data_IF_143329263376
#
_entry.id   IF_143329263376
#
_cell.length_a   1.000
_cell.length_b   1.000
_cell.length_c   1.000
_cell.angle_alpha   90.00
_cell.angle_beta   90.00
_cell.angle_gamma   90.00
#
_symmetry.space_group_name_H-M   'P 1'
#
loop_
_entity.id
_entity.type
_entity.pdbx_description
1 polymer ?
#
# COMPACT_ATOMS: atom_id res chain seq x y z
N UNK A 1 -24.49 4.41 -4.97
CA UNK A 1 -23.56 4.30 -6.03
C UNK A 1 -23.12 2.68 -6.12
N UNK A 2 -23.59 1.83 -5.36
CA UNK A 2 -23.43 0.30 -5.72
C UNK A 2 -23.49 -0.50 -7.22
N UNK A 3 -22.54 -0.98 -7.24
CA UNK A 3 -22.43 -1.57 -8.54
C UNK A 3 -21.68 -1.49 -10.05
N UNK A 4 -21.00 -0.09 -9.93
CA UNK A 4 -20.46 0.56 -10.30
C UNK A 4 -18.94 -0.13 -11.34
N UNK A 5 -18.34 0.13 -12.13
CA UNK A 5 -17.95 -0.69 -13.32
C UNK A 5 -16.17 0.15 -12.83
N UNK A 6 -15.23 -0.25 -12.27
CA UNK A 6 -13.83 0.37 -12.33
C UNK A 6 -13.53 0.93 -13.60
N UNK A 7 -13.22 2.15 -14.01
CA UNK A 7 -12.69 2.20 -15.37
C UNK A 7 -11.30 2.28 -15.34
N UNK A 8 -10.32 2.31 -16.50
CA UNK A 8 -9.13 2.95 -16.80
C UNK A 8 -8.80 4.14 -16.56
N UNK A 9 -7.64 4.09 -15.43
CA UNK A 9 -7.28 5.49 -14.63
C UNK A 9 -7.32 5.93 -13.51
N UNK A 10 -8.41 4.56 -13.20
CA UNK A 10 -9.05 4.67 -11.92
C UNK A 10 -8.49 4.08 -10.72
N UNK A 11 -8.36 4.15 -9.13
CA UNK A 11 -7.73 3.70 -8.18
C UNK A 11 -8.50 3.06 -7.52
N UNK A 12 -8.58 2.05 -6.24
CA UNK A 12 -9.75 1.60 -5.76
C UNK A 12 -8.67 1.35 -4.27
N UNK A 13 -9.19 2.25 -3.52
CA UNK A 13 -8.62 1.82 -1.64
C UNK A 13 -9.79 0.77 -0.99
N UNK A 14 -8.66 -0.39 -1.05
CA UNK A 14 -9.55 -1.41 -0.22
C UNK A 14 -9.21 -1.47 1.12
N UNK A 15 -10.26 -1.60 2.04
CA UNK A 15 -9.71 -2.03 3.05
C UNK A 15 -10.43 -3.29 3.55
N UNK A 16 -10.37 -4.48 4.06
CA UNK A 16 -11.02 -5.68 4.44
C UNK A 16 -10.39 -5.90 5.74
N UNK A 17 -11.30 -7.16 6.52
CA UNK A 17 -11.21 -7.65 7.73
C UNK A 17 -11.39 -8.78 7.50
N UNK A 18 -10.02 -9.43 8.10
CA UNK A 18 -9.96 -11.09 8.22
C UNK A 18 -10.78 -11.35 9.69
N UNK A 19 -11.39 -12.22 10.18
CA UNK A 19 -12.05 -12.78 11.31
C UNK A 19 -12.61 -13.97 11.54
N UNK A 20 -11.41 -14.13 12.47
CA UNK A 20 -11.38 -15.86 13.20
C UNK A 20 -11.78 -16.03 14.44
N UNK A 21 -12.70 -16.66 14.89
CA UNK A 21 -13.37 -16.69 16.66
C UNK A 21 -13.23 -15.09 17.19
N UNK A 22 -14.00 -14.01 16.45
CA UNK A 22 -14.41 -12.85 16.54
C UNK A 22 -12.98 -11.92 16.77
N UNK A 23 -12.00 -12.57 17.00
CA UNK A 23 -10.82 -11.80 16.49
C UNK A 23 -10.33 -11.14 14.80
N UNK A 24 -10.28 -9.88 14.83
CA UNK A 24 -9.63 -9.34 13.41
C UNK A 24 -8.31 -9.12 13.03
N UNK A 25 -7.91 -9.17 11.86
CA UNK A 25 -7.16 -8.96 11.20
C UNK A 25 -7.23 -7.73 10.55
N UNK A 26 -6.99 -6.57 9.95
CA UNK A 26 -7.31 -5.72 9.06
C UNK A 26 -6.39 -5.50 7.79
N UNK A 27 -6.63 -4.79 7.21
CA UNK A 27 -5.95 -4.64 5.65
C UNK A 27 -6.18 -3.87 5.06
N UNK A 28 -5.57 -2.80 4.58
CA UNK A 28 -5.16 -1.76 3.55
C UNK A 28 -4.62 -2.38 2.57
N UNK A 29 -4.98 -2.30 1.51
CA UNK A 29 -4.48 -2.19 -0.08
C UNK A 29 -4.74 -1.27 -1.28
N UNK A 30 -4.16 -0.76 -2.41
CA UNK A 30 -4.48 -0.15 -3.10
C UNK A 30 -4.23 -0.56 -4.50
N UNK A 31 -5.28 -0.76 -5.46
CA UNK A 31 -5.80 -1.21 -6.57
C UNK A 31 -5.15 -0.30 -7.90
N UNK A 32 -4.84 -0.35 -8.50
CA UNK A 32 -4.25 0.28 -9.97
C UNK A 32 -5.10 0.32 -11.73
N UNK A 33 -5.91 0.75 -12.10
CA UNK A 33 -6.39 0.03 -13.20
C UNK A 33 -5.87 0.78 -14.15
N UNK A 34 -5.34 0.56 -15.09
CA UNK A 34 -3.58 1.22 -15.71
C UNK A 34 -2.93 1.20 -15.58
N UNK A 35 -2.37 2.28 -15.59
CA UNK A 35 -0.67 2.91 -15.37
C UNK A 35 -0.71 3.53 -14.13
N UNK A 36 0.77 2.90 -13.26
CA UNK A 36 0.99 3.98 -11.79
C UNK A 36 1.51 5.36 -12.03
N UNK A 37 0.85 7.13 -11.58
CA UNK A 37 1.46 7.85 -11.61
C UNK A 37 2.63 8.09 -10.63
N UNK A 38 3.89 9.02 -11.23
CA UNK A 38 4.79 9.13 -10.57
C UNK A 38 4.39 9.14 -9.27
N UNK A 39 3.20 10.68 -8.80
CA UNK A 39 2.63 10.70 -7.46
C UNK A 39 2.18 8.97 -6.53
N UNK A 40 1.41 8.60 -7.10
CA UNK A 40 0.77 7.03 -6.66
C UNK A 40 2.18 6.38 -6.46
N UNK A 41 3.05 6.21 -6.73
CA UNK A 41 4.19 5.37 -6.96
C UNK A 41 5.73 6.26 -6.18
N UNK A 42 5.30 7.45 -5.63
CA UNK A 42 6.04 8.10 -4.63
C UNK A 42 5.17 7.75 -3.03
N UNK A 43 4.06 7.61 -3.02
CA UNK A 43 3.25 7.54 -2.21
C UNK A 43 3.10 5.85 -1.50
N UNK A 44 2.81 5.11 -2.60
CA UNK A 44 3.27 3.72 -2.37
C UNK A 44 4.70 3.30 -1.56
N UNK A 45 5.62 4.42 -1.87
CA UNK A 45 7.03 4.05 -1.51
C UNK A 45 7.34 4.68 0.33
N UNK A 46 6.77 5.58 0.29
CA UNK A 46 6.65 6.26 1.94
C UNK A 46 5.63 5.72 2.14
N UNK A 47 4.26 5.02 2.18
CA UNK A 47 3.57 4.37 2.81
C UNK A 47 4.61 2.77 3.19
N UNK A 48 5.23 2.16 2.56
CA UNK A 48 6.31 1.14 2.36
C UNK A 48 7.03 1.60 3.52
N UNK A 49 8.00 2.70 3.47
CA UNK A 49 8.93 3.18 4.12
C UNK A 49 8.64 3.31 5.98
N UNK A 50 7.12 3.71 6.01
CA UNK A 50 6.19 3.93 7.03
C UNK A 50 6.47 2.58 7.84
N UNK A 51 5.99 1.74 7.01
CA UNK A 51 5.89 0.07 7.60
C UNK A 51 7.18 -0.26 7.84
N UNK A 52 8.15 -0.11 7.09
CA UNK A 52 9.39 -0.83 7.72
C UNK A 52 9.99 -0.11 8.66
N UNK A 53 9.92 1.03 9.04
CA UNK A 53 10.43 1.66 9.91
C UNK A 53 9.54 1.71 11.47
N UNK A 54 7.88 0.97 11.07
CA UNK A 54 7.01 0.24 12.30
C UNK A 54 8.16 -0.86 12.84
N UNK A 55 8.38 -2.17 11.70
CA UNK A 55 8.95 -3.27 12.16
C UNK A 55 10.44 -3.02 12.73
N UNK A 56 11.19 -2.15 12.12
CA UNK A 56 12.20 -1.85 12.69
C UNK A 56 12.68 -1.17 14.10
N UNK A 57 11.40 -0.12 14.65
CA UNK A 57 11.43 0.43 16.12
C UNK A 57 10.79 0.23 16.67
N UNK A 58 9.11 0.05 16.52
CA UNK A 58 8.20 -0.09 17.27
C UNK A 58 8.80 -1.24 18.16
N UNK A 59 8.75 -1.37 19.49
CA UNK A 59 8.93 -2.33 20.41
C UNK A 59 8.17 -1.90 21.99
N UNK A 60 7.42 -2.77 22.46
CA UNK A 60 7.68 -2.83 24.08
C UNK A 60 8.08 -1.27 24.82
N UNK A 61 7.31 -0.52 25.10
CA UNK A 61 8.49 0.58 26.25
C UNK A 61 8.01 2.19 25.55
N UNK A 62 7.95 2.14 24.31
CA UNK A 62 7.62 2.88 23.22
C UNK A 62 6.15 3.46 23.79
N UNK A 63 6.36 5.03 23.50
CA UNK A 63 4.41 5.28 23.63
C UNK A 63 3.59 5.23 22.27
N UNK A 64 2.34 5.59 22.98
CA UNK A 64 1.70 5.50 21.70
C UNK A 64 2.08 6.67 20.53
N UNK A 65 2.08 7.56 21.39
CA UNK A 65 2.67 9.07 20.69
C UNK A 65 3.83 8.69 19.82
N UNK A 66 4.88 8.44 20.22
CA UNK A 66 5.97 7.76 19.46
C UNK A 66 5.90 7.09 18.29
N UNK A 67 4.85 6.12 18.56
CA UNK A 67 5.03 5.52 17.17
C UNK A 67 3.54 6.25 16.12
N UNK A 68 3.01 7.04 16.38
CA UNK A 68 2.58 7.75 15.50
C UNK A 68 2.70 8.84 14.73
N UNK A 69 4.43 9.42 15.63
CA UNK A 69 5.31 10.56 15.47
C UNK A 69 5.89 10.02 14.41
N UNK A 70 6.56 8.54 14.50
CA UNK A 70 7.28 8.05 13.80
C UNK A 70 6.75 7.65 12.28
N UNK A 71 5.04 7.19 12.04
CA UNK A 71 4.73 7.34 10.99
C UNK A 71 4.48 8.53 10.21
N UNK A 72 3.81 10.06 10.65
CA UNK A 72 3.04 10.61 10.56
C UNK A 72 4.60 11.32 10.19
N UNK A 73 5.60 11.77 10.55
CA UNK A 73 6.75 11.90 10.03
C UNK A 73 7.42 11.58 8.77
N UNK A 74 7.40 10.24 8.36
CA UNK A 74 7.68 9.63 7.20
C UNK A 74 6.46 10.47 6.05
N UNK A 75 5.46 10.36 6.61
CA UNK A 75 4.22 10.78 5.68
C UNK A 75 4.33 12.35 5.41
N UNK A 76 4.81 13.27 6.38
CA UNK A 76 4.65 14.62 6.24
C UNK A 76 5.96 15.38 5.72
N UNK A 77 6.34 14.20 5.62
CA UNK A 77 7.74 15.03 4.54
C UNK A 77 7.91 14.49 3.45
N UNK A 78 6.58 14.72 2.20
CA UNK A 78 6.94 14.53 1.01
C UNK A 78 6.67 15.82 0.02
N UNK A 79 7.13 15.39 -1.10
CA UNK A 79 7.18 16.62 -2.16
C UNK A 79 5.65 16.46 -2.99
N UNK A 80 4.66 15.05 -2.95
CA UNK A 80 3.47 15.21 -3.46
C UNK A 80 2.14 15.63 -3.10
N UNK A 81 2.23 16.52 -2.25
CA UNK A 81 1.30 17.47 -1.33
C UNK A 81 -0.10 16.29 -0.68
N UNK A 82 0.33 15.06 -0.70
CA UNK A 82 -0.47 14.08 0.11
C UNK A 82 -0.13 14.32 1.76
N UNK A 83 -1.35 14.06 2.54
CA UNK A 83 -1.54 14.15 4.30
C UNK A 83 -2.19 12.70 4.68
N UNK A 84 -1.55 12.53 5.70
CA UNK A 84 -2.15 11.59 6.66
C UNK A 84 -2.91 12.76 7.41
N UNK A 85 -4.57 12.10 7.30
CA UNK A 85 -5.38 12.89 7.77
C UNK A 85 -5.97 12.67 9.60
N UNK A 86 -5.45 11.68 9.49
CA UNK A 86 -6.07 10.86 11.21
C UNK A 86 -4.93 10.93 11.98
N UNK A 87 -5.33 9.09 12.68
CA UNK A 87 -4.70 8.51 13.46
C UNK A 87 -3.77 7.61 12.54
N UNK A 88 -2.46 7.34 12.36
CA UNK A 88 -1.59 6.26 12.17
C UNK A 88 -1.94 4.91 12.46
N UNK A 89 -2.80 4.47 13.26
CA UNK A 89 -3.05 3.57 13.77
C UNK A 89 -4.04 3.20 14.92
N UNK A 90 -4.68 2.17 15.47
CA UNK A 90 -5.72 1.80 16.30
C UNK A 90 -5.23 0.15 16.91
N UNK A 91 -5.50 0.13 18.35
CA UNK A 91 -6.05 -1.19 18.71
C UNK A 91 -6.80 -1.95 17.88
N UNK A 92 -6.52 -3.40 18.21
CA UNK A 92 -7.42 -4.18 17.27
C UNK A 92 -7.20 -5.50 18.18
N UNK A 93 -8.70 -6.34 17.92
CA UNK A 93 -8.96 -7.10 18.76
C UNK A 93 -10.14 -8.63 18.81
N UNK A 94 -10.48 -8.61 19.64
CA UNK A 94 -12.01 -8.63 19.42
C UNK A 94 -13.07 -7.77 19.54
N UNK A 95 -14.25 -8.09 18.11
CA UNK A 95 -15.10 -6.95 18.41
C UNK A 95 -16.05 -7.73 17.31
N UNK A 96 -17.18 -6.84 17.64
CA UNK A 96 -18.55 -7.40 17.14
C UNK A 96 -18.56 -5.57 15.90
N UNK A 97 -20.03 -5.76 15.08
CA UNK A 97 -20.53 -4.37 14.47
C UNK A 97 -20.56 -3.58 15.41
N UNK A 98 -20.47 -2.28 14.70
CA UNK A 98 -20.38 -2.19 13.52
C UNK A 98 -18.88 -1.67 13.43
N UNK A 99 -17.99 -2.39 14.12
CA UNK A 99 -16.55 -1.85 13.98
C UNK A 99 -15.52 -3.14 14.66
N UNK A 100 -14.31 -3.26 13.88
CA UNK A 100 -12.87 -4.56 14.18
C UNK A 100 -12.21 -3.76 15.39
N UNK A 101 -12.08 -2.62 15.81
CA UNK A 101 -10.84 -2.08 16.27
C UNK A 101 -11.48 -1.97 17.84
N UNK A 102 -10.35 -1.81 19.03
CA UNK A 102 -11.09 -2.19 20.17
C UNK A 102 -11.64 -0.70 20.79
N UNK A 103 -12.58 0.06 19.96
CA UNK A 103 -12.88 1.02 20.10
C UNK A 103 -12.08 2.72 20.68
N UNK A 104 -12.19 2.92 21.76
CA UNK A 104 -11.28 3.78 22.75
C UNK A 104 -10.53 3.60 23.17
N UNK A 105 -9.87 2.08 23.51
CA UNK A 105 -9.13 1.90 24.19
C UNK A 105 -7.54 2.47 24.11
N UNK A 106 -7.08 2.22 22.25
CA UNK A 106 -5.93 2.52 22.21
C UNK A 106 -6.24 3.64 20.81
N UNK A 107 -5.54 4.52 20.70
CA UNK A 107 -5.39 5.36 19.61
C UNK A 107 -4.21 5.76 18.85
N UNK A 108 -3.38 5.24 18.04
CA UNK A 108 -1.98 5.91 17.44
C UNK A 108 -2.28 7.29 16.51
N UNK A 109 -2.09 8.13 18.23
CA UNK A 109 -2.05 9.80 17.94
C UNK A 109 -0.97 10.15 18.88
N UNK A 110 -0.58 11.51 18.18
CA UNK A 110 0.13 12.84 18.94
C UNK A 110 -0.07 12.90 20.57
N UNK A 111 0.34 12.52 21.43
CA UNK A 111 0.15 13.37 22.69
C UNK A 111 -0.38 11.75 23.45
N UNK A 112 -0.92 11.51 23.11
CA UNK A 112 -1.22 9.90 23.96
C UNK A 112 0.33 9.21 24.44
N UNK A 113 0.18 9.03 25.75
CA UNK A 113 1.46 8.71 26.50
C UNK A 113 1.55 7.14 26.94
N UNK A 114 0.30 6.54 26.55
CA UNK A 114 0.16 5.56 26.78
C UNK A 114 1.34 3.98 26.03
N UNK A 115 2.13 3.60 27.33
CA UNK A 115 3.25 2.45 26.85
C UNK A 115 2.85 1.57 26.50
N UNK A 116 3.31 1.23 25.15
CA UNK A 116 3.36 -0.09 24.77
C UNK A 116 3.62 -1.67 25.41
N UNK A 117 3.04 -2.52 25.78
CA UNK A 117 3.36 -3.44 26.33
C UNK A 117 3.30 -4.68 25.35
N UNK A 118 4.15 -5.65 25.80
CA UNK A 118 4.33 -7.01 24.90
C UNK A 118 2.93 -7.32 24.98
N UNK A 119 2.49 -8.20 24.03
CA UNK A 119 0.99 -9.04 23.48
C UNK A 119 0.01 -7.63 23.04
N UNK A 120 0.18 -6.40 22.88
CA UNK A 120 -0.70 -5.60 22.88
C UNK A 120 -0.28 -5.80 21.47
N UNK A 121 -1.55 -5.65 20.04
CA UNK A 121 -2.37 -5.88 18.87
C UNK A 121 -2.72 -4.93 18.24
N UNK A 122 -1.85 -4.16 17.05
CA UNK A 122 -2.29 -2.69 16.36
C UNK A 122 -2.19 -2.96 14.73
N UNK A 123 -3.76 -2.40 14.10
CA UNK A 123 -3.68 -2.07 12.86
C UNK A 123 -3.14 -0.72 12.59
N UNK A 124 -1.70 -0.55 12.23
CA UNK A 124 -0.69 0.18 11.22
C UNK A 124 -1.45 0.75 10.08
N UNK A 125 -1.91 2.16 9.84
CA UNK A 125 -2.89 2.68 8.74
C UNK A 125 -1.56 3.96 8.27
N UNK A 126 -0.50 3.66 7.56
CA UNK A 126 -0.15 4.70 7.27
C UNK A 126 -1.02 5.45 5.38
N UNK A 127 -2.34 5.57 5.17
CA UNK A 127 -2.89 6.03 4.14
C UNK A 127 -2.45 7.73 3.87
N UNK A 128 -3.06 8.51 2.98
CA UNK A 128 -2.55 9.19 2.53
C UNK A 128 -3.61 9.85 1.62
N UNK A 129 -4.41 10.92 1.44
CA UNK A 129 -5.26 11.61 1.06
C UNK A 129 -4.67 12.68 0.55
N UNK A 130 -5.21 12.95 -1.02
CA UNK A 130 -4.72 14.36 -2.18
C UNK A 130 -3.38 14.13 -2.61
N UNK A 131 -2.93 12.46 -2.96
CA UNK A 131 -2.13 12.23 -4.18
C UNK A 131 -2.93 12.83 -5.54
N UNK A 132 -2.74 12.83 -6.38
CA UNK A 132 -2.64 13.54 -7.62
C UNK A 132 -3.74 14.74 -7.83
N UNK A 133 -4.11 15.63 -5.80
CA UNK A 133 -5.09 16.35 -5.81
C UNK A 133 -6.07 15.92 -4.93
N UNK A 134 -7.13 14.88 -5.50
CA UNK A 134 -7.89 13.84 -5.02
C UNK A 134 -7.83 12.62 -4.84
N UNK A 135 -6.87 11.89 -4.68
CA UNK A 135 -6.59 10.51 -5.22
C UNK A 135 -5.84 10.19 -3.30
N UNK A 136 -6.85 8.96 -3.04
CA UNK A 136 -6.83 8.50 -1.68
C UNK A 136 -5.96 7.14 -1.73
N UNK A 137 -4.98 6.48 -1.14
CA UNK A 137 -4.50 5.11 -1.54
C UNK A 137 -3.87 5.30 0.15
N UNK A 138 -3.39 3.71 0.54
CA UNK A 138 -2.95 3.16 2.15
C UNK A 138 -2.32 1.81 1.51
N UNK A 139 -1.51 1.39 2.20
CA UNK A 139 -0.97 -0.17 2.70
C UNK A 139 -0.88 0.20 4.59
N UNK A 140 -1.52 -0.90 4.81
CA UNK A 140 -1.49 -1.40 6.28
C UNK A 140 -0.62 -2.61 6.64
N UNK A 141 -0.27 -2.60 7.78
CA UNK A 141 -0.12 -3.67 8.62
C UNK A 141 -0.57 -4.15 9.83
N UNK A 142 -1.40 -5.62 10.44
CA UNK A 142 -1.66 -5.79 11.41
C UNK A 142 -0.85 -6.62 12.25
N UNK A 143 -0.15 -6.10 13.83
CA UNK A 143 0.80 -6.18 14.19
C UNK A 143 0.62 -6.58 15.47
N UNK A 144 1.54 -7.22 16.43
CA UNK A 144 1.74 -7.26 17.62
C UNK A 144 2.80 -7.21 17.86
N UNK A 145 2.99 -6.22 19.52
CA UNK A 145 4.08 -5.94 20.43
C UNK A 145 4.73 -7.68 20.78
N UNK A 146 5.91 -7.84 20.31
CA UNK A 146 7.23 -9.03 20.89
C UNK A 146 7.79 -8.09 22.27
N UNK A 147 8.27 -9.01 23.05
CA UNK A 147 9.45 -8.89 23.53
C UNK A 147 10.79 -7.62 23.24
N UNK A 148 11.22 -7.56 22.23
CA UNK A 148 12.03 -7.02 21.08
C UNK A 148 11.56 -6.47 20.06
N UNK A 149 10.83 -6.35 19.73
CA UNK A 149 9.82 -5.34 18.91
C UNK A 149 8.36 -5.48 18.30
N UNK A 150 8.34 -5.78 17.32
CA UNK A 150 6.94 -6.11 16.87
C UNK A 150 6.69 -6.76 15.55
N UNK A 151 5.98 -7.99 14.95
CA UNK A 151 5.78 -8.69 14.09
C UNK A 151 4.35 -8.68 13.39
N UNK A 152 4.47 -9.19 11.88
CA UNK A 152 3.18 -8.93 11.33
C UNK A 152 2.41 -9.97 11.31
N UNK A 153 1.06 -10.07 11.45
CA UNK A 153 0.13 -11.12 11.14
C UNK A 153 0.16 -12.09 9.58
N UNK A 154 0.71 -11.17 9.31
CA UNK A 154 0.76 -11.28 7.73
C UNK A 154 2.03 -11.76 7.23
N UNK A 155 2.20 -13.19 6.20
CA UNK A 155 3.29 -13.27 5.41
C UNK A 155 3.41 -12.90 3.92
N UNK A 156 2.30 -12.21 3.95
CA UNK A 156 2.52 -11.12 2.45
C UNK A 156 4.01 -10.50 2.52
N UNK A 157 5.33 -10.47 1.94
CA UNK A 157 6.31 -9.64 1.65
C UNK A 157 5.91 -8.43 0.86
N UNK A 158 5.12 -8.39 -0.13
CA UNK A 158 4.87 -7.58 -1.15
C UNK A 158 3.78 -6.73 -0.54
N UNK A 159 4.56 -5.31 -0.38
CA UNK A 159 3.52 -4.55 -0.48
C UNK A 159 2.90 -3.44 -1.06
N UNK A 160 3.44 -3.44 -2.39
CA UNK A 160 3.50 -2.50 -3.37
C UNK A 160 1.71 -2.63 -4.08
N UNK A 161 1.59 -1.31 -4.57
CA UNK A 161 0.04 -1.85 -4.98
C UNK A 161 0.12 -2.25 -6.19
N UNK A 162 -1.35 -3.07 -6.46
CA UNK A 162 -1.80 -3.82 -7.13
C UNK A 162 -1.94 -3.15 -8.62
N UNK A 163 -1.15 -2.99 -9.50
CA UNK A 163 -1.32 -2.52 -10.85
C UNK A 163 -2.33 -3.70 -11.86
N UNK A 164 -3.30 -3.07 -12.30
CA UNK A 164 -3.49 -4.53 -13.34
C UNK A 164 -3.78 -3.03 -14.74
N UNK A 165 -3.98 -4.37 -15.79
CA UNK A 165 -3.74 -3.51 -17.26
C UNK A 165 -4.91 -2.99 -17.20
N UNK A 166 -4.98 -1.71 -17.66
CA UNK A 166 -6.89 -1.66 -18.43
C UNK A 166 -7.10 -3.11 -19.41
N UNK A 167 -8.51 -3.75 -19.56
CA UNK A 167 -8.95 -4.51 -20.05
C UNK A 167 -7.60 -4.65 -21.58
N UNK A 168 -7.45 -5.85 -22.11
CA UNK A 168 -6.28 -5.32 -23.32
C UNK A 168 -7.74 -5.34 -24.09
N UNK A 169 -7.44 -3.74 -25.20
CA UNK A 169 -8.40 -3.90 -26.45
C UNK A 169 -7.49 -4.83 -27.31
N UNK A 170 -8.36 -5.83 -27.61
CA UNK A 170 -7.82 -7.12 -28.53
C UNK A 170 -6.86 -5.70 -29.66
N UNK A 171 -7.59 -5.18 -30.47
CA UNK A 171 -7.14 -4.39 -31.03
C UNK A 171 -5.63 -4.02 -31.03
N UNK A 172 -4.98 -3.59 -29.74
CA UNK A 172 -3.79 -3.11 -29.62
C UNK A 172 -2.58 -4.29 -29.98
N UNK A 173 -3.40 -5.33 -29.31
CA UNK A 173 -2.72 -6.37 -28.86
C UNK A 173 -2.43 -6.85 -30.40
N UNK A 174 -3.12 -6.98 -31.27
CA UNK A 174 -3.30 -7.59 -32.67
C UNK A 174 -1.84 -6.67 -33.47
N UNK A 175 -2.47 -5.40 -33.40
CA UNK A 175 -1.15 -4.12 -33.84
C UNK A 175 -0.11 -4.26 -33.07
N UNK A 176 0.10 -4.30 -32.17
CA UNK A 176 1.48 -4.74 -31.68
C UNK A 176 2.12 -6.33 -32.29
N UNK A 177 1.55 -7.28 -32.69
CA UNK A 177 1.78 -8.88 -32.89
C UNK A 177 1.93 -8.13 -34.30
N UNK A 178 1.34 -7.19 -34.74
CA UNK A 178 1.66 -7.19 -36.46
C UNK A 178 3.17 -6.26 -36.88
N UNK A 179 3.19 -5.08 -36.12
CA UNK A 179 4.42 -4.39 -35.71
C UNK A 179 5.40 -5.07 -35.58
N UNK A 180 5.46 -6.35 -34.64
CA UNK A 180 6.94 -6.89 -34.08
C UNK A 180 6.77 -7.81 -35.61
N UNK A 181 6.21 -8.41 -36.18
CA UNK A 181 5.67 -9.43 -36.96
C UNK A 181 6.90 -8.06 -38.64
N UNK A 182 6.79 -7.34 -38.52
CA UNK A 182 7.19 -6.77 -39.71
C UNK A 182 8.94 -5.78 -39.07
N UNK A 183 8.99 -5.67 -38.03
CA UNK A 183 10.44 -5.32 -37.22
C UNK A 183 11.23 -6.61 -37.29
N UNK A 184 10.87 -8.04 -37.45
CA UNK A 184 12.01 -9.55 -37.41
C UNK A 184 11.97 -9.22 -38.72
N UNK A 185 11.17 -9.04 -39.57
CA UNK A 185 11.39 -9.09 -41.02
C UNK A 185 12.09 -8.31 -41.42
N UNK A 186 11.98 -6.91 -41.09
CA UNK A 186 13.29 -5.83 -41.19
C UNK A 186 14.67 -6.35 -40.35
N UNK A 187 14.72 -7.13 -39.65
CA UNK A 187 16.05 -7.08 -38.94
C UNK A 187 16.55 -8.67 -39.30
N UNK A 188 15.81 -9.56 -40.11
CA UNK A 188 16.33 -10.59 -41.02
C UNK A 188 17.14 -10.19 -42.41
N UNK A 189 16.32 -9.46 -42.84
CA UNK A 189 16.88 -8.49 -44.31
C UNK A 189 18.33 -8.01 -43.88
N UNK A 190 18.44 -6.94 -43.06
CA UNK A 190 19.57 -6.49 -42.60
C UNK A 190 20.48 -7.60 -42.46
N UNK A 191 20.40 -8.72 -41.70
CA UNK A 191 21.53 -9.38 -41.09
C UNK A 191 21.60 -10.63 -42.29
N UNK A 192 21.31 -10.53 -43.68
CA UNK A 192 21.38 -10.97 -44.77
C UNK A 192 22.36 -10.38 -46.18
N UNK A 193 22.79 -9.10 -45.80
CA UNK A 193 23.78 -8.40 -46.62
C UNK A 193 24.89 -8.68 -46.55
N UNK A 194 25.56 -9.59 -46.98
CA UNK A 194 27.11 -9.63 -46.98
C UNK A 194 27.77 -7.97 -46.88
N UNK A 195 28.98 -7.93 -46.07
CA UNK A 195 30.00 -7.14 -45.86
C UNK A 195 31.13 -7.21 -47.32
N UNK A 196 31.28 -5.99 -48.02
CA UNK A 196 32.12 -6.11 -48.85
C UNK A 196 33.63 -5.79 -48.22
N UNK A 197 34.52 -7.18 -48.86
CA UNK A 197 35.81 -7.02 -48.60
C UNK A 197 36.38 -5.90 -48.93
N UNK A 198 37.06 -4.89 -48.21
CA UNK A 198 38.83 -4.87 -48.51
C UNK A 198 39.19 -3.26 -47.82
#
# INVERSE_FOLDING_TARGET
MEGRTVEAGEHVFLEVGGCYRRYHTAMMRTVVLGELSDSMYKAQELMKQALNCVHDYVQAGMTVSDVDNLVRNIITHNDIGAQLITRSGYSIGIAFPPSWDEGYIVSLKQGDSTVLEQGMTFHIIPWMWGVDGDKTCGISDTIYITEEGCESFFSLEQRDFVVKPARSNKKLLQINKAKQQQTDKKQAVKKAVPHPEH
#
